data_IF_058201621762
#
_entry.id   IF_058201621762
#
_cell.length_a   1.000
_cell.length_b   1.000
_cell.length_c   1.000
_cell.angle_alpha   90.00
_cell.angle_beta   90.00
_cell.angle_gamma   90.00
#
_symmetry.space_group_name_H-M   'P 1'
#
loop_
_entity.id
_entity.type
_entity.pdbx_description
1 polymer ?
#
# COMPACT_ATOMS: atom_id res chain seq x y z
N UNK A 1 19.47 20.96 -27.77
CA UNK A 1 18.31 21.09 -27.01
C UNK A 1 17.50 21.79 -27.18
N UNK A 2 15.87 21.50 -27.68
CA UNK A 2 15.35 22.81 -27.93
C UNK A 2 14.33 23.39 -26.69
N UNK A 3 14.32 24.58 -27.06
CA UNK A 3 13.83 25.67 -25.20
C UNK A 3 12.33 25.35 -25.48
N UNK A 4 11.67 25.31 -26.51
CA UNK A 4 10.11 25.07 -26.52
C UNK A 4 9.84 23.45 -25.71
N UNK A 5 11.23 22.72 -25.73
CA UNK A 5 10.89 21.17 -25.33
C UNK A 5 10.65 21.13 -23.99
N UNK A 6 11.77 21.63 -23.32
CA UNK A 6 11.82 22.15 -21.64
C UNK A 6 10.51 23.36 -21.00
N UNK A 7 10.16 23.95 -21.87
CA UNK A 7 8.47 25.00 -21.50
C UNK A 7 7.35 23.75 -21.72
N UNK A 8 7.35 22.75 -22.32
CA UNK A 8 6.32 22.13 -22.63
C UNK A 8 6.25 21.20 -21.19
N UNK A 9 7.68 20.54 -21.06
CA UNK A 9 8.13 19.84 -19.58
C UNK A 9 7.53 20.32 -18.48
N UNK A 10 7.74 21.73 -18.31
CA UNK A 10 7.58 22.28 -16.84
C UNK A 10 6.43 22.66 -16.91
N UNK A 11 5.11 23.42 -17.75
CA UNK A 11 3.65 23.00 -17.94
C UNK A 11 3.28 21.60 -17.61
N UNK A 12 3.96 20.44 -18.29
CA UNK A 12 3.42 19.17 -18.11
C UNK A 12 3.65 18.75 -16.37
N UNK A 13 4.35 19.08 -16.27
CA UNK A 13 5.06 18.59 -14.84
C UNK A 13 4.10 19.90 -13.30
N UNK A 14 3.51 20.95 -13.85
CA UNK A 14 2.96 21.67 -13.44
C UNK A 14 1.53 20.99 -12.85
N UNK A 15 0.92 20.94 -14.03
CA UNK A 15 -0.44 20.07 -14.31
C UNK A 15 -0.58 19.07 -13.06
N UNK A 16 0.27 18.01 -13.44
CA UNK A 16 0.73 16.86 -12.56
C UNK A 16 0.49 16.99 -11.25
N UNK A 17 1.75 18.05 -10.87
CA UNK A 17 1.39 18.53 -9.11
C UNK A 17 -0.40 18.88 -9.01
N UNK A 18 -0.73 19.85 -10.01
CA UNK A 18 -1.76 20.37 -9.47
C UNK A 18 -3.26 19.34 -9.53
N UNK A 19 -3.16 18.48 -10.51
CA UNK A 19 -4.16 17.11 -10.25
C UNK A 19 -3.94 16.52 -9.01
N UNK A 20 -2.68 15.98 -8.42
CA UNK A 20 -2.00 15.53 -7.50
C UNK A 20 -3.15 16.38 -6.02
N UNK A 21 -2.75 17.65 -5.83
CA UNK A 21 -3.30 18.61 -5.21
C UNK A 21 -4.60 18.10 -4.99
N UNK A 22 -5.74 18.10 -5.97
CA UNK A 22 -6.99 18.06 -6.00
C UNK A 22 -7.50 16.78 -6.12
N UNK A 23 -6.31 15.64 -6.12
CA UNK A 23 -6.81 14.41 -5.81
C UNK A 23 -7.01 14.45 -4.21
N UNK A 24 -5.79 14.66 -3.68
CA UNK A 24 -5.36 15.07 -2.28
C UNK A 24 -6.79 15.82 -1.21
N UNK A 25 -7.02 16.76 -1.77
CA UNK A 25 -8.12 17.83 -1.71
C UNK A 25 -9.55 17.11 -1.20
N UNK A 26 -10.22 16.51 -2.35
CA UNK A 26 -11.47 15.56 -2.55
C UNK A 26 -11.18 14.76 -1.47
N UNK A 27 -9.82 13.30 -1.46
CA UNK A 27 -9.50 12.31 -0.31
C UNK A 27 -9.88 12.81 0.82
N UNK A 28 -9.43 13.99 1.38
CA UNK A 28 -9.18 14.42 2.43
C UNK A 28 -10.81 15.24 2.85
N UNK A 29 -11.21 15.59 1.81
CA UNK A 29 -12.77 16.09 1.96
C UNK A 29 -13.83 15.06 2.63
N UNK A 30 -13.31 13.96 1.96
CA UNK A 30 -14.60 12.65 1.82
C UNK A 30 -14.08 11.33 3.19
N UNK A 31 -12.65 11.84 3.68
CA UNK A 31 -12.17 10.98 4.61
C UNK A 31 -13.18 10.78 5.77
N UNK A 32 -13.99 11.99 6.26
CA UNK A 32 -14.70 11.75 7.14
C UNK A 32 -15.93 11.42 7.43
N UNK A 33 -16.53 11.15 5.60
CA UNK A 33 -17.98 10.46 5.32
C UNK A 33 -17.79 9.24 4.89
N UNK A 34 -16.38 8.29 4.55
CA UNK A 34 -15.65 7.48 4.26
C UNK A 34 -15.77 6.26 5.68
N UNK A 35 -15.42 7.07 6.34
CA UNK A 35 -15.08 6.89 8.19
C UNK A 35 -16.63 6.94 8.76
N UNK A 36 -17.03 7.22 8.59
CA UNK A 36 -18.32 7.58 9.74
C UNK A 36 -19.40 6.59 8.98
N UNK A 37 -19.56 6.30 7.58
CA UNK A 37 -21.14 5.21 6.88
C UNK A 37 -20.73 3.82 7.39
N UNK A 38 -21.27 3.63 8.31
CA UNK A 38 -20.97 2.03 9.25
C UNK A 38 -21.69 1.39 8.12
N UNK A 39 -22.31 1.68 7.13
CA UNK A 39 -22.83 1.02 5.72
C UNK A 39 -21.19 0.42 5.03
N UNK A 40 -19.75 1.10 5.22
CA UNK A 40 -18.55 1.29 4.40
C UNK A 40 -17.78 0.38 5.37
N UNK A 41 -17.74 0.10 6.72
CA UNK A 41 -17.28 -0.44 7.70
C UNK A 41 -17.51 -1.78 7.92
N UNK A 42 -18.41 -2.47 7.58
CA UNK A 42 -18.99 -3.59 7.03
C UNK A 42 -18.89 -4.06 5.95
N UNK A 43 -17.89 -5.02 5.75
CA UNK A 43 -17.55 -5.76 4.51
C UNK A 43 -15.90 -5.23 4.05
N UNK A 44 -14.80 -5.30 4.68
CA UNK A 44 -13.62 -5.97 4.02
C UNK A 44 -13.98 -7.36 5.40
N UNK A 45 -14.73 -8.29 5.08
CA UNK A 45 -14.48 -9.91 5.20
C UNK A 45 -13.37 -10.50 4.36
N UNK A 46 -12.71 -10.05 4.47
CA UNK A 46 -12.00 -10.46 3.58
C UNK A 46 -11.69 -12.31 3.60
N UNK A 47 -13.08 -13.10 2.68
CA UNK A 47 -13.12 -14.22 3.43
C UNK A 47 -11.77 -14.88 1.45
N UNK A 48 -11.44 -16.15 1.73
CA UNK A 48 -10.97 -16.70 0.67
C UNK A 48 -11.37 -16.97 -0.75
N UNK A 49 -12.42 -16.91 -1.01
CA UNK A 49 -12.95 -16.73 -1.85
C UNK A 49 -13.33 -15.26 -3.06
N UNK A 50 -12.90 -14.35 -2.19
CA UNK A 50 -12.71 -13.02 -2.51
C UNK A 50 -11.71 -12.22 -2.78
N UNK A 51 -10.30 -12.87 -1.93
CA UNK A 51 -9.08 -12.66 -1.79
C UNK A 51 -9.10 -13.73 -3.74
N UNK A 52 -9.45 -14.80 -4.08
CA UNK A 52 -9.38 -15.55 -4.62
C UNK A 52 -9.92 -15.16 -6.30
N UNK A 53 -11.35 -14.43 -6.37
CA UNK A 53 -11.99 -14.51 -7.04
C UNK A 53 -11.72 -12.83 -8.12
N UNK A 54 -11.66 -11.65 -7.39
CA UNK A 54 -11.63 -10.36 -7.83
C UNK A 54 -10.39 -9.77 -8.14
N UNK A 55 -9.08 -10.60 -7.56
CA UNK A 55 -7.99 -9.93 -7.92
C UNK A 55 -7.65 -10.68 -8.74
N UNK A 56 -7.69 -10.82 -10.21
CA UNK A 56 -7.46 -12.02 -11.15
C UNK A 56 -5.68 -11.65 -11.14
N UNK A 57 -5.42 -10.86 -10.62
CA UNK A 57 -3.86 -10.92 -10.56
C UNK A 57 -3.24 -10.05 -9.69
N UNK A 58 -3.70 -10.31 -8.06
CA UNK A 58 -3.41 -9.01 -7.30
C UNK A 58 -2.90 -9.83 -6.25
N UNK A 59 -3.69 -10.92 -6.00
CA UNK A 59 -3.29 -11.93 -4.47
C UNK A 59 -2.05 -12.68 -4.81
N UNK A 60 -0.84 -12.07 -4.56
CA UNK A 60 0.50 -13.28 -4.50
C UNK A 60 0.23 -13.17 -2.92
N UNK A 61 -0.13 -15.01 -3.36
CA UNK A 61 0.31 -16.06 -1.99
C UNK A 61 1.81 -16.27 -2.03
N UNK A 62 2.22 -15.39 -1.36
CA UNK A 62 4.03 -15.75 -1.54
C UNK A 62 4.04 -16.40 -0.06
N UNK A 63 4.80 -17.74 -0.32
CA UNK A 63 5.53 -18.79 0.57
C UNK A 63 6.29 -17.66 1.34
N UNK A 64 6.53 -17.71 2.18
CA UNK A 64 7.36 -17.13 3.60
C UNK A 64 8.98 -17.45 3.31
N UNK A 65 9.27 -18.65 2.41
CA UNK A 65 10.49 -19.04 1.58
C UNK A 65 10.70 -18.34 0.38
N UNK A 66 10.12 -17.40 0.05
CA UNK A 66 9.62 -16.38 -1.61
C UNK A 66 9.95 -14.98 -1.05
N UNK A 67 9.70 -15.20 0.47
CA UNK A 67 9.97 -13.45 1.17
C UNK A 67 11.31 -13.34 1.38
N UNK A 68 12.12 -12.13 1.30
CA UNK A 68 13.30 -11.84 1.15
C UNK A 68 13.70 -11.17 2.02
N UNK A 69 12.94 -9.90 2.46
CA UNK A 69 13.08 -9.12 3.58
C UNK A 69 11.95 -8.14 4.03
N UNK A 70 11.57 -7.68 5.21
CA UNK A 70 10.80 -7.00 5.36
C UNK A 70 11.48 -5.63 6.06
N UNK A 71 11.08 -3.80 5.67
CA UNK A 71 10.98 -3.50 6.67
C UNK A 71 9.62 -1.97 7.32
N UNK A 72 10.65 -1.36 7.63
CA UNK A 72 9.41 0.36 7.77
C UNK A 72 10.11 0.97 7.06
N UNK A 73 9.19 2.17 6.57
CA UNK A 73 9.93 3.20 6.23
C UNK A 73 9.03 4.63 6.50
N UNK A 74 8.98 5.28 7.46
CA UNK A 74 7.88 6.47 7.59
C UNK A 74 6.76 5.45 8.27
N UNK A 75 5.05 6.32 7.77
CA UNK A 75 4.51 5.01 8.08
C UNK A 75 3.95 3.85 6.82
N UNK A 76 4.64 3.47 6.39
CA UNK A 76 4.76 1.76 5.52
C UNK A 76 5.61 1.09 5.92
N UNK A 77 4.91 -0.22 5.74
CA UNK A 77 5.76 -1.31 5.97
C UNK A 77 6.06 -2.12 4.46
N UNK A 78 7.28 -2.33 4.37
CA UNK A 78 8.04 -2.94 2.81
C UNK A 78 8.04 -4.14 2.98
N UNK A 79 7.57 -5.16 2.09
CA UNK A 79 7.58 -6.52 2.08
C UNK A 79 8.16 -7.17 1.07
N UNK A 80 9.46 -7.52 0.89
CA UNK A 80 10.00 -7.66 -0.39
C UNK A 80 9.90 -9.19 -0.91
N UNK A 81 9.51 -9.27 -2.21
CA UNK A 81 9.98 -10.93 -2.39
C UNK A 81 10.93 -11.19 -3.10
N UNK A 82 11.37 -12.61 -3.55
CA UNK A 82 12.46 -12.48 -3.99
C UNK A 82 12.65 -12.48 -5.66
N UNK A 83 11.61 -12.01 -6.04
CA UNK A 83 11.41 -11.00 -7.39
C UNK A 83 11.87 -9.96 -7.26
N UNK A 84 12.11 -9.46 -6.30
CA UNK A 84 11.68 -7.97 -5.93
C UNK A 84 10.61 -7.40 -6.26
N UNK A 85 9.71 -7.74 -6.05
CA UNK A 85 8.24 -7.42 -6.05
C UNK A 85 8.23 -6.65 -4.35
N UNK A 86 6.97 -5.77 -4.32
CA UNK A 86 6.60 -5.27 -2.80
C UNK A 86 5.63 -5.31 -2.58
N UNK A 87 5.07 -6.09 -1.59
CA UNK A 87 3.82 -5.98 -0.75
C UNK A 87 3.81 -4.93 0.01
N UNK A 88 3.22 -3.48 0.36
CA UNK A 88 3.08 -2.35 0.94
C UNK A 88 2.07 -2.09 1.99
N UNK A 89 2.28 -2.26 3.12
CA UNK A 89 1.48 -2.19 4.07
C UNK A 89 1.43 -0.72 4.99
N UNK A 90 -0.01 0.22 4.95
CA UNK A 90 0.18 1.46 5.01
C UNK A 90 0.16 1.23 6.80
N UNK A 91 0.42 2.36 7.73
CA UNK A 91 0.03 1.95 8.87
C UNK A 91 -1.22 1.86 9.38
N UNK A 92 -1.85 2.67 8.83
CA UNK A 92 -3.36 3.61 8.56
C UNK A 92 -4.74 2.17 8.66
N UNK A 93 -3.88 1.02 7.93
CA UNK A 93 -4.50 -0.05 7.69
C UNK A 93 -5.24 -1.11 8.99
N UNK A 94 -4.16 -0.45 10.52
CA UNK A 94 -4.22 -1.11 11.45
C UNK A 94 -4.83 -0.55 12.69
N UNK A 95 -5.54 -0.75 13.57
CA UNK A 95 -6.31 0.06 14.51
C UNK A 95 -5.00 0.76 15.25
N UNK A 96 -4.21 0.39 15.55
CA UNK A 96 -2.68 1.21 16.27
C UNK A 96 -1.63 0.98 15.50
N UNK A 97 -0.49 1.77 16.38
CA UNK A 97 0.84 1.45 15.82
C UNK A 97 1.44 0.38 16.60
N UNK A 98 0.51 0.37 17.72
CA UNK A 98 1.30 -0.93 18.37
C UNK A 98 0.38 -2.69 17.52
N UNK A 99 -0.64 -2.32 16.91
CA UNK A 99 -0.61 -3.35 16.27
C UNK A 99 0.41 -3.71 14.54
N UNK A 100 0.06 -2.52 14.49
CA UNK A 100 1.60 -2.13 13.18
C UNK A 100 3.17 -2.62 13.74
N UNK A 101 3.61 -2.54 14.75
CA UNK A 101 5.19 -3.07 15.05
C UNK A 101 4.54 -4.57 15.74
N UNK A 102 3.37 -5.64 16.21
CA UNK A 102 3.47 -6.39 16.24
C UNK A 102 3.29 -7.19 14.89
N UNK A 103 2.38 -6.30 14.19
CA UNK A 103 2.80 -7.39 12.76
C UNK A 103 3.65 -7.38 11.68
N UNK A 104 5.03 -6.11 12.32
CA UNK A 104 5.77 -6.36 11.69
C UNK A 104 6.87 -7.43 12.32
N UNK A 105 6.69 -7.49 13.45
CA UNK A 105 7.88 -8.47 14.65
C UNK A 105 7.41 -9.72 13.86
N UNK A 106 5.55 -10.40 13.66
CA UNK A 106 5.13 -11.52 13.25
C UNK A 106 5.89 -11.63 12.02
N UNK A 107 5.73 -10.49 10.74
CA UNK A 107 6.11 -10.94 9.52
C UNK A 107 8.11 -11.13 9.58
N UNK A 108 8.60 -10.69 10.54
CA UNK A 108 10.12 -10.84 10.85
C UNK A 108 10.68 -12.08 11.13
N UNK A 109 10.05 -12.27 12.18
CA UNK A 109 9.82 -13.58 12.71
C UNK A 109 9.57 -14.77 11.47
N UNK A 110 8.60 -14.33 10.71
CA UNK A 110 8.53 -15.89 9.70
C UNK A 110 9.06 -15.93 8.41
N UNK A 111 9.47 -14.90 8.15
CA UNK A 111 10.75 -14.68 7.27
C UNK A 111 12.26 -15.63 7.78
N UNK A 112 12.38 -14.89 9.18
CA UNK A 112 13.73 -15.89 9.72
C UNK A 112 12.99 -17.62 9.86
N UNK A 113 12.28 -17.85 10.29
CA UNK A 113 12.01 -19.32 10.09
C UNK A 113 12.06 -20.05 9.17
N UNK A 114 11.52 -19.29 8.02
CA UNK A 114 11.34 -19.69 6.74
C UNK A 114 12.71 -19.45 5.72
N UNK A 115 13.72 -18.87 5.92
CA UNK A 115 14.92 -18.42 5.30
C UNK A 115 15.67 -19.70 4.99
N UNK A 116 15.40 -21.06 5.52
CA UNK A 116 16.64 -21.74 5.24
C UNK A 116 16.45 -22.69 4.24
#
# INVERSE_FOLDING_TARGET
MNLCAFILLAASFAGFVLTQALEQFVMKKNEKKEQENQEYVRHLKINRYYIENIQGFVSTKASWSFIKRAYIKKQFMFIQTNNNEYIVFPARSLASEAEFQQLFMFITEQINNHSK
#
